data_IF_407657104485
#
_entry.id   IF_407657104485
#
_cell.length_a   1.000
_cell.length_b   1.000
_cell.length_c   1.000
_cell.angle_alpha   90.00
_cell.angle_beta   90.00
_cell.angle_gamma   90.00
#
_symmetry.space_group_name_H-M   'P 1'
#
loop_
_entity.id
_entity.type
_entity.pdbx_description
1 polymer ?
#
# COMPACT_ATOMS: atom_id res chain seq x y z
N UNK A 1 1.83 6.15 7.28
CA UNK A 1 2.17 7.13 6.27
C UNK A 1 2.58 6.22 5.16
N UNK A 2 2.06 6.27 3.85
CA UNK A 2 2.20 5.90 2.90
C UNK A 2 2.54 6.83 2.08
N UNK A 3 3.67 7.35 1.31
CA UNK A 3 3.50 7.89 0.33
C UNK A 3 2.47 8.66 -0.65
N UNK A 4 2.02 7.98 -1.09
CA UNK A 4 0.21 8.23 -1.76
C UNK A 4 -0.73 9.13 -0.93
N UNK A 5 -0.54 8.74 0.18
CA UNK A 5 -1.40 9.81 0.93
C UNK A 5 -0.98 10.55 1.42
N UNK A 6 0.47 10.86 1.50
CA UNK A 6 0.60 12.22 1.88
C UNK A 6 0.97 13.16 0.96
N UNK A 7 0.91 12.48 -0.27
CA UNK A 7 1.15 13.42 -1.23
C UNK A 7 -0.27 14.25 -1.71
N UNK A 8 -1.08 13.58 -1.58
CA UNK A 8 -2.83 13.48 -1.25
C UNK A 8 -2.80 14.46 -0.70
N UNK A 9 -2.48 14.90 0.71
CA UNK A 9 -2.81 15.56 1.72
C UNK A 9 -1.76 17.24 1.57
N UNK A 10 -0.86 16.98 0.96
CA UNK A 10 -0.01 17.88 0.70
C UNK A 10 -0.94 18.50 -0.52
N UNK A 11 -1.47 17.99 -1.41
CA UNK A 11 -2.35 18.86 -2.79
C UNK A 11 -3.94 19.47 -2.14
N UNK A 12 -3.84 18.95 -0.92
CA UNK A 12 -5.20 19.98 -0.29
C UNK A 12 -4.80 21.16 -0.45
N UNK A 13 -5.36 22.35 -0.51
CA UNK A 13 -5.13 23.52 -0.64
C UNK A 13 -5.68 23.88 0.93
N UNK A 14 -5.31 25.37 1.39
CA UNK A 14 -5.38 25.51 2.92
C UNK A 14 -6.58 25.21 3.37
N UNK A 15 -7.20 23.72 3.75
CA UNK A 15 -8.24 23.45 4.58
C UNK A 15 -8.20 24.37 6.22
N UNK A 16 -8.34 25.66 6.21
CA UNK A 16 -8.36 26.61 7.27
C UNK A 16 -9.89 26.27 8.21
N UNK A 17 -10.46 25.54 7.97
CA UNK A 17 -11.56 24.86 8.89
C UNK A 17 -11.18 23.75 9.67
N UNK A 18 -11.04 24.19 10.69
CA UNK A 18 -10.79 23.10 11.99
C UNK A 18 -12.09 21.75 11.92
N UNK A 19 -12.99 22.56 11.47
CA UNK A 19 -14.33 21.22 11.23
C UNK A 19 -13.90 20.62 10.44
N UNK A 20 -13.52 20.58 9.19
CA UNK A 20 -13.30 19.88 8.31
C UNK A 20 -12.40 17.90 8.96
N UNK A 21 -11.46 18.81 9.51
CA UNK A 21 -10.36 17.54 10.12
C UNK A 21 -11.12 17.07 10.86
N UNK A 22 -11.94 17.43 11.85
CA UNK A 22 -12.74 16.70 12.89
C UNK A 22 -14.03 16.04 12.25
N UNK A 23 -13.97 16.03 11.16
CA UNK A 23 -15.42 15.56 10.22
C UNK A 23 -14.45 13.91 9.65
N UNK A 24 -13.61 14.09 8.97
CA UNK A 24 -12.50 13.18 8.36
C UNK A 24 -11.94 12.58 9.24
N UNK A 25 -11.38 12.92 10.69
CA UNK A 25 -11.24 12.17 11.75
C UNK A 25 -12.65 10.91 12.05
N UNK A 26 -13.39 11.67 12.23
CA UNK A 26 -14.56 10.79 12.81
C UNK A 26 -14.93 9.88 11.52
N UNK A 27 -14.94 10.27 10.21
CA UNK A 27 -15.73 9.29 9.29
C UNK A 27 -14.42 8.11 9.53
N UNK A 28 -12.83 8.44 9.48
CA UNK A 28 -12.56 7.31 9.57
C UNK A 28 -12.29 6.50 10.86
N UNK A 29 -12.63 7.36 12.09
CA UNK A 29 -13.22 6.23 13.31
C UNK A 29 -14.59 5.55 13.14
N UNK A 30 -15.26 6.68 12.29
CA UNK A 30 -16.66 5.49 12.45
C UNK A 30 -16.89 4.23 11.26
N UNK A 31 -16.12 4.61 10.41
CA UNK A 31 -16.08 3.77 9.04
C UNK A 31 -15.12 2.99 9.37
N UNK A 32 -14.00 3.20 9.78
CA UNK A 32 -12.31 2.42 9.77
C UNK A 32 -12.05 1.88 10.88
N UNK A 33 -12.69 1.67 12.25
CA UNK A 33 -12.34 1.13 13.21
C UNK A 33 -13.14 -0.25 13.18
N UNK A 34 -14.81 -0.25 12.77
CA UNK A 34 -15.69 -1.57 12.14
C UNK A 34 -15.04 -2.09 11.35
N UNK A 35 -14.27 -1.89 10.28
CA UNK A 35 -13.45 -2.22 9.53
C UNK A 35 -12.46 -3.49 9.60
N UNK A 36 -11.71 -2.79 10.24
CA UNK A 36 -10.64 -3.22 10.79
C UNK A 36 -10.98 -4.75 11.68
N UNK A 37 -11.83 -4.38 13.02
CA UNK A 37 -12.67 -5.40 13.51
C UNK A 37 -13.67 -6.46 12.76
N UNK A 38 -13.91 -5.88 11.50
CA UNK A 38 -14.70 -7.04 11.17
C UNK A 38 -13.10 -7.51 10.29
N UNK A 39 -12.33 -7.55 9.73
CA UNK A 39 -11.57 -7.81 8.76
C UNK A 39 -10.24 -9.04 10.12
N UNK A 40 -10.45 -8.83 11.34
CA UNK A 40 -9.74 -9.33 12.28
C UNK A 40 -10.90 -10.94 12.59
N UNK A 41 -12.37 -10.36 12.69
CA UNK A 41 -13.53 -11.37 13.31
C UNK A 41 -13.24 -12.32 12.00
N UNK A 42 -12.93 -12.05 10.62
CA UNK A 42 -13.47 -13.06 9.56
C UNK A 42 -12.21 -13.92 9.72
N UNK A 43 -11.19 -13.82 10.37
CA UNK A 43 -10.08 -14.74 10.34
C UNK A 43 -10.52 -16.30 11.54
N UNK A 44 -11.19 -15.29 12.38
CA UNK A 44 -12.02 -16.40 13.76
C UNK A 44 -12.58 -17.15 13.31
N UNK A 45 -13.84 -16.78 12.74
CA UNK A 45 -14.76 -17.19 12.58
C UNK A 45 -14.40 -18.59 10.94
N UNK A 46 -13.66 -18.46 10.49
CA UNK A 46 -13.17 -18.94 9.32
C UNK A 46 -11.99 -20.18 10.49
N UNK A 47 -11.56 -19.93 11.45
CA UNK A 47 -10.63 -20.90 12.35
C UNK A 47 -11.93 -21.56 12.60
N UNK A 48 -13.03 -21.11 13.31
CA UNK A 48 -14.37 -22.21 14.02
C UNK A 48 -14.58 -22.56 12.90
N UNK A 49 -14.82 -22.85 11.73
CA UNK A 49 -15.83 -23.19 10.73
C UNK A 49 -14.65 -24.32 10.22
N UNK A 50 -13.78 -24.26 10.05
CA UNK A 50 -12.25 -24.64 8.99
C UNK A 50 -11.75 -25.82 10.24
N UNK A 51 -11.70 -25.28 11.40
CA UNK A 51 -10.84 -25.96 12.44
C UNK A 51 -9.10 -25.37 12.64
N UNK A 52 -8.22 -25.53 13.12
CA UNK A 52 -7.41 -25.05 13.51
C UNK A 52 -6.09 -26.27 12.22
N UNK A 53 -6.25 -26.76 11.24
CA UNK A 53 -5.66 -27.42 10.30
C UNK A 53 -6.12 -26.76 8.95
N UNK A 54 -6.52 -25.41 9.18
CA UNK A 54 -6.71 -24.80 7.29
C UNK A 54 -5.19 -24.03 7.07
N UNK A 55 -4.17 -23.82 8.05
CA UNK A 55 -2.69 -23.69 7.69
C UNK A 55 -1.82 -25.06 7.45
N UNK A 56 -2.66 -25.72 7.17
CA UNK A 56 -1.35 -27.44 7.14
C UNK A 56 -2.03 -27.94 5.86
N UNK A 57 -3.16 -27.28 5.58
CA UNK A 57 -3.24 -27.85 4.28
C UNK A 57 -2.54 -27.55 3.18
N UNK A 58 -2.43 -25.79 3.21
CA UNK A 58 -1.64 -25.15 2.04
C UNK A 58 -1.18 -24.05 2.68
N UNK A 59 -0.01 -23.33 2.27
CA UNK A 59 0.63 -21.81 3.38
C UNK A 59 -0.25 -20.59 2.46
N UNK A 60 -0.94 -21.03 1.41
CA UNK A 60 -1.91 -20.00 1.01
C UNK A 60 -3.49 -20.17 1.29
N UNK A 61 -3.53 -21.49 1.97
CA UNK A 61 -4.75 -21.76 2.27
C UNK A 61 -5.35 -20.38 3.30
N UNK A 62 -5.18 -19.98 4.03
CA UNK A 62 -4.98 -18.35 4.64
C UNK A 62 -5.41 -17.59 4.47
N UNK A 63 -5.02 -17.22 2.87
CA UNK A 63 -5.52 -16.31 2.03
C UNK A 63 -6.75 -16.44 1.71
N UNK A 64 -7.38 -17.51 1.27
CA UNK A 64 -9.00 -18.20 1.23
C UNK A 64 -9.62 -17.78 2.12
N UNK A 65 -9.34 -17.97 3.54
CA UNK A 65 -10.49 -17.86 4.38
C UNK A 65 -11.45 -17.09 4.76
N UNK A 66 -11.34 -16.05 3.79
CA UNK A 66 -12.51 -14.93 4.16
C UNK A 66 -13.15 -14.87 2.58
N UNK A 67 -12.93 -15.31 0.99
CA UNK A 67 -13.49 -15.71 0.31
C UNK A 67 -14.47 -17.11 0.75
N UNK A 68 -13.87 -18.22 1.06
CA UNK A 68 -14.70 -18.77 1.55
C UNK A 68 -15.50 -18.89 2.69
N UNK A 69 -15.33 -18.03 3.76
CA UNK A 69 -16.26 -17.87 4.69
C UNK A 69 -18.01 -16.55 4.10
N UNK A 70 -17.36 -15.99 2.82
CA UNK A 70 -18.50 -15.37 2.35
C UNK A 70 -18.97 -16.27 1.42
N UNK A 71 -18.78 -17.48 0.98
CA UNK A 71 -19.19 -18.48 0.36
C UNK A 71 -20.54 -19.21 1.11
N UNK A 72 -19.42 -19.51 2.31
CA UNK A 72 -20.42 -20.37 3.39
C UNK A 72 -21.69 -19.82 3.98
N UNK A 73 -21.47 -18.12 4.22
CA UNK A 73 -22.65 -17.65 4.77
C UNK A 73 -23.50 -17.14 3.68
N UNK A 74 -23.45 -16.68 2.32
CA UNK A 74 -24.36 -15.99 1.39
C UNK A 74 -24.07 -16.74 -0.04
N UNK A 75 -23.77 -17.80 -0.04
CA UNK A 75 -23.61 -18.67 -1.15
C UNK A 75 -22.42 -18.12 -2.43
N UNK A 76 -22.36 -18.85 -3.99
CA UNK A 76 -22.08 -17.55 -5.08
C UNK A 76 -21.63 -16.41 -5.13
N UNK A 77 -23.08 -15.79 -4.81
CA UNK A 77 -23.25 -14.47 -4.82
C UNK A 77 -22.10 -13.21 -3.76
N UNK A 78 -22.28 -13.80 -2.55
CA UNK A 78 -21.67 -13.18 -1.58
C UNK A 78 -20.31 -13.25 -2.12
N UNK A 79 -19.67 -14.30 -1.93
CA UNK A 79 -18.40 -14.80 -2.70
C UNK A 79 -17.91 -14.06 -3.43
N UNK A 80 -18.64 -13.82 -5.00
CA UNK A 80 -18.39 -13.13 -6.01
C UNK A 80 -17.87 -11.71 -5.62
N UNK A 81 -19.77 -10.76 -5.07
CA UNK A 81 -19.29 -9.04 -4.43
C UNK A 81 -18.14 -9.57 -3.83
N UNK A 82 -17.85 -10.32 -2.84
CA UNK A 82 -16.53 -9.53 -1.87
C UNK A 82 -15.28 -9.69 -2.85
N UNK A 83 -14.78 -10.83 -3.74
CA UNK A 83 -13.81 -10.80 -4.91
C UNK A 83 -13.74 -9.54 -5.46
N UNK A 84 -15.08 -9.48 -5.97
CA UNK A 84 -15.10 -7.85 -7.19
C UNK A 84 -14.75 -7.14 -5.99
N UNK A 85 -15.09 -6.72 -4.93
CA UNK A 85 -14.71 -6.14 -4.10
C UNK A 85 -13.39 -5.77 -3.31
N UNK A 86 -12.61 -6.66 -3.52
CA UNK A 86 -11.18 -7.33 -3.02
C UNK A 86 -10.31 -6.46 -4.87
N UNK A 87 -10.84 -7.07 -5.54
CA UNK A 87 -9.81 -6.18 -6.78
C UNK A 87 -10.15 -4.89 -6.94
N UNK A 88 -11.51 -4.17 -7.22
CA UNK A 88 -11.88 -2.86 -6.65
C UNK A 88 -10.75 -2.28 -5.94
N UNK A 89 -10.75 -2.65 -4.79
CA UNK A 89 -9.82 -1.94 -3.79
C UNK A 89 -7.94 -2.47 -3.96
N UNK A 90 -7.90 -3.41 -4.38
CA UNK A 90 -6.36 -3.53 -4.93
C UNK A 90 -6.29 -2.62 -5.86
N UNK A 91 -7.07 -2.34 -7.15
CA UNK A 91 -6.89 -1.73 -8.29
C UNK A 91 -6.88 -0.48 -8.06
N UNK A 92 -7.39 -0.02 -7.51
CA UNK A 92 -7.56 1.56 -7.20
C UNK A 92 -6.31 1.93 -6.15
N UNK A 93 -5.59 1.26 -5.13
CA UNK A 93 -4.83 1.64 -4.53
C UNK A 93 -3.28 1.09 -5.40
N UNK A 94 -3.35 0.09 -6.35
CA UNK A 94 -2.52 0.27 -7.21
C UNK A 94 -1.98 1.32 -8.37
N UNK A 95 -3.56 1.39 -8.59
CA UNK A 95 -3.27 2.79 -9.44
C UNK A 95 -2.46 4.18 -9.10
N UNK A 96 -3.31 4.32 -7.39
CA UNK A 96 -2.58 5.74 -7.21
C UNK A 96 -1.37 5.87 -6.75
N UNK A 97 -0.54 4.43 -6.10
CA UNK A 97 0.81 4.31 -6.35
C UNK A 97 1.91 4.63 -6.83
N UNK A 98 1.32 3.88 -8.31
CA UNK A 98 2.25 3.97 -9.43
C UNK A 98 2.25 4.93 -10.47
N UNK A 99 1.12 5.73 -10.60
CA UNK A 99 1.28 6.90 -10.90
C UNK A 99 1.41 7.63 -10.39
N UNK A 100 1.90 7.98 -8.60
CA UNK A 100 2.98 8.61 -8.06
C UNK A 100 4.19 8.18 -8.50
N UNK A 101 4.53 7.26 -7.77
CA UNK A 101 5.88 6.75 -8.62
C UNK A 101 6.22 7.57 -9.54
N UNK A 102 5.51 6.97 -10.56
CA UNK A 102 5.59 7.83 -12.50
C UNK A 102 6.23 9.39 -12.44
N UNK A 103 4.98 9.93 -11.49
CA UNK A 103 4.94 11.21 -11.13
C UNK A 103 6.65 11.77 -10.68
N UNK A 104 6.64 11.30 -9.79
CA UNK A 104 8.29 11.73 -8.78
C UNK A 104 9.23 11.32 -9.57
N UNK A 105 9.34 10.32 -10.44
CA UNK A 105 10.45 10.06 -11.07
C UNK A 105 10.91 10.72 -12.44
N UNK A 106 9.26 11.15 -13.31
CA UNK A 106 9.21 12.00 -14.58
C UNK A 106 9.75 13.10 -13.98
N UNK A 107 9.04 13.91 -12.74
CA UNK A 107 9.10 15.07 -12.03
C UNK A 107 10.27 15.63 -11.43
N UNK A 108 10.27 14.98 -10.53
CA UNK A 108 11.42 15.00 -9.72
C UNK A 108 13.10 14.58 -9.70
N UNK A 109 12.72 13.51 -10.73
CA UNK A 109 14.24 13.09 -11.08
C UNK A 109 14.80 13.57 -12.41
N UNK A 110 14.01 13.13 -13.70
CA UNK A 110 14.26 13.45 -15.11
C UNK A 110 13.88 15.22 -15.28
N UNK A 111 13.33 16.00 -14.62
CA UNK A 111 13.46 16.95 -14.95
C UNK A 111 14.27 17.96 -14.42
N UNK A 112 14.58 17.16 -13.10
CA UNK A 112 15.47 18.36 -12.59
C UNK A 112 16.78 17.81 -13.10
N UNK A 113 17.14 16.84 -14.05
CA UNK A 113 18.77 17.13 -14.77
C UNK A 113 18.60 16.80 -15.88
N UNK A 114 16.87 17.11 -16.75
CA UNK A 114 16.81 17.66 -17.99
C UNK A 114 15.66 19.00 -18.37
N UNK A 115 15.97 19.75 -17.55
CA UNK A 115 15.01 21.09 -17.43
C UNK A 115 14.14 21.33 -19.11
N UNK A 116 15.25 21.16 -19.92
CA UNK A 116 14.80 20.99 -21.28
C UNK A 116 13.64 20.34 -21.87
N UNK A 117 13.54 19.44 -21.44
CA UNK A 117 12.96 18.25 -22.21
C UNK A 117 11.47 18.71 -22.08
N UNK A 118 10.89 18.01 -23.02
CA UNK A 118 9.50 19.13 -23.87
C UNK A 118 7.69 18.15 -22.62
N UNK A 119 6.80 18.70 -22.48
CA UNK A 119 6.02 17.85 -21.16
C UNK A 119 5.47 16.80 -22.31
N UNK A 120 5.44 17.46 -23.16
CA UNK A 120 4.93 15.71 -24.01
C UNK A 120 5.96 14.57 -24.37
N UNK A 121 7.08 14.80 -24.08
CA UNK A 121 7.87 13.33 -23.64
C UNK A 121 7.68 13.18 -22.41
N UNK A 122 7.85 13.56 -21.17
CA UNK A 122 7.51 13.81 -20.11
C UNK A 122 6.33 12.70 -19.76
N UNK A 123 5.22 12.87 -20.77
CA UNK A 123 4.06 12.59 -20.68
C UNK A 123 4.17 10.90 -21.07
N UNK A 124 4.71 11.21 -22.08
CA UNK A 124 4.99 9.26 -23.02
C UNK A 124 5.59 8.33 -22.29
N UNK A 125 6.90 9.11 -21.19
CA UNK A 125 7.50 8.53 -20.25
C UNK A 125 7.08 7.95 -19.18
N UNK A 126 5.99 9.00 -18.32
CA UNK A 126 5.49 8.60 -17.07
C UNK A 126 4.63 7.44 -18.05
N UNK A 127 3.83 6.95 -18.76
CA UNK A 127 3.18 5.91 -19.31
C UNK A 127 3.72 4.24 -19.48
N UNK A 128 5.17 5.24 -20.09
CA UNK A 128 5.89 3.94 -19.98
C UNK A 128 6.63 3.32 -18.90
N UNK A 129 6.36 4.58 -17.95
CA UNK A 129 7.15 4.11 -16.15
C UNK A 129 5.61 2.90 -15.60
N UNK A 130 4.58 3.34 -16.05
CA UNK A 130 3.50 3.25 -15.27
C UNK A 130 3.35 1.56 -16.04
N UNK A 131 3.84 1.62 -17.13
CA UNK A 131 3.22 -0.24 -17.63
C UNK A 131 4.63 -1.07 -17.25
N UNK A 132 5.42 -0.47 -16.94
CA UNK A 132 7.13 -0.74 -16.39
C UNK A 132 6.76 -1.02 -15.11
N UNK A 133 6.25 -0.43 -14.17
CA UNK A 133 5.73 -0.84 -12.88
C UNK A 133 5.02 -1.76 -12.07
N UNK A 134 4.00 -1.94 -13.48
CA UNK A 134 2.97 -2.78 -13.78
C UNK A 134 3.71 -3.85 -13.98
N UNK A 135 4.31 -4.02 -15.25
CA UNK A 135 4.75 -5.35 -15.43
C UNK A 135 5.54 -6.36 -14.82
N UNK A 136 6.53 -5.18 -13.89
CA UNK A 136 7.64 -6.32 -13.00
C UNK A 136 7.15 -7.14 -12.03
N UNK A 137 6.28 -6.37 -11.40
CA UNK A 137 5.72 -7.21 -9.85
C UNK A 137 4.74 -8.20 -10.71
N UNK A 138 3.74 -8.05 -11.93
CA UNK A 138 3.33 -9.51 -12.43
C UNK A 138 3.99 -10.38 -12.67
N UNK A 139 4.95 -10.24 -13.69
CA UNK A 139 5.55 -10.91 -14.49
C UNK A 139 6.35 -11.63 -12.75
N UNK A 140 6.86 -11.33 -11.89
CA UNK A 140 8.01 -11.53 -10.74
C UNK A 140 6.54 -12.57 -9.91
N UNK A 141 5.37 -12.09 -9.82
CA UNK A 141 4.60 -13.10 -9.37
C UNK A 141 4.15 -14.08 -9.77
N UNK A 142 3.97 -14.60 -11.06
CA UNK A 142 3.70 -15.50 -11.87
C UNK A 142 4.85 -16.33 -11.66
N UNK A 143 6.26 -15.92 -11.93
CA UNK A 143 7.23 -16.95 -11.72
C UNK A 143 7.32 -17.27 -10.37
N UNK A 144 7.02 -16.74 -9.50
CA UNK A 144 7.34 -16.58 -7.83
C UNK A 144 6.11 -16.03 -7.30
N UNK A 145 5.01 -17.34 -7.02
CA UNK A 145 3.89 -16.67 -6.53
C UNK A 145 4.03 -16.96 -4.90
N UNK A 146 4.06 -16.00 -4.15
CA UNK A 146 4.07 -15.63 -2.79
C UNK A 146 3.44 -16.84 -1.94
N UNK A 147 4.45 -17.25 -0.85
CA UNK A 147 3.49 -18.68 -0.17
C UNK A 147 2.28 -17.90 0.87
N UNK A 148 2.25 -16.97 1.39
CA UNK A 148 1.09 -16.36 1.85
C UNK A 148 1.53 -14.77 0.96
N UNK A 149 0.20 -14.03 1.41
CA UNK A 149 -0.05 -12.52 1.23
C UNK A 149 0.39 -11.63 1.86
N UNK A 150 0.17 -11.88 3.40
CA UNK A 150 0.19 -11.00 4.06
C UNK A 150 1.52 -11.00 4.65
N UNK A 151 2.18 -12.18 4.76
CA UNK A 151 3.90 -11.50 5.03
C UNK A 151 3.79 -10.26 4.06
N UNK A 152 3.83 -10.61 2.71
CA UNK A 152 4.46 -9.47 1.70
C UNK A 152 3.76 -8.20 2.73
N UNK A 153 2.46 -7.83 2.56
CA UNK A 153 1.76 -6.75 3.19
C UNK A 153 2.49 -6.41 4.23
N UNK A 154 2.83 -7.16 5.11
CA UNK A 154 3.55 -7.03 6.23
C UNK A 154 5.26 -6.44 6.29
N UNK A 155 5.32 -7.02 5.33
CA UNK A 155 6.98 -6.56 5.27
C UNK A 155 6.85 -4.72 4.73
N UNK A 156 6.19 -4.78 3.25
CA UNK A 156 6.24 -3.69 3.07
C UNK A 156 5.43 -2.15 3.67
N UNK A 157 4.70 -2.88 4.41
CA UNK A 157 4.29 -1.75 5.46
C UNK A 157 4.83 -1.18 6.69
N UNK A 158 5.67 -2.45 7.15
CA UNK A 158 6.53 -2.19 7.59
C UNK A 158 7.98 -1.17 7.20
N UNK A 159 8.40 -2.09 5.90
CA UNK A 159 9.23 -1.08 5.70
C UNK A 159 9.30 0.59 4.65
N UNK A 160 8.88 0.52 4.45
CA UNK A 160 7.82 1.97 3.82
C UNK A 160 7.15 2.85 5.22
N UNK A 161 6.38 2.37 6.07
CA UNK A 161 6.48 2.86 7.58
C UNK A 161 7.39 3.25 7.80
N UNK A 162 8.30 2.73 8.39
CA UNK A 162 9.61 2.96 8.87
C UNK A 162 10.39 3.91 8.60
N UNK A 163 10.65 3.50 7.01
CA UNK A 163 11.14 4.84 6.42
C UNK A 163 10.37 6.08 5.97
N UNK A 164 9.42 6.46 5.35
CA UNK A 164 8.83 7.54 5.62
C UNK A 164 8.16 8.01 6.51
N UNK A 165 7.70 7.08 7.32
CA UNK A 165 6.69 7.98 8.47
C UNK A 165 7.75 8.71 9.27
N UNK A 166 9.07 8.05 9.70
CA UNK A 166 10.68 9.06 10.33
C UNK A 166 10.88 9.97 9.84
N UNK A 167 11.06 9.81 8.39
CA UNK A 167 11.88 10.86 7.47
C UNK A 167 11.13 11.76 7.35
N UNK A 168 9.74 12.04 7.16
CA UNK A 168 8.99 13.19 6.71
C UNK A 168 8.27 13.59 8.32
N UNK A 169 8.50 12.85 9.94
CA UNK A 169 7.87 13.69 11.02
C UNK A 169 9.30 14.50 11.29
N UNK A 170 10.48 13.30 11.62
CA UNK A 170 11.57 14.55 11.81
C UNK A 170 11.90 15.88 10.66
N UNK A 171 11.79 15.81 9.65
CA UNK A 171 11.60 17.20 8.31
C UNK A 171 10.81 18.01 8.96
N UNK A 172 9.84 17.55 9.26
CA UNK A 172 8.36 18.69 9.92
C UNK A 172 9.04 19.30 11.48
N UNK A 173 9.49 18.36 12.51
CA UNK A 173 9.75 18.92 13.74
C UNK A 173 10.89 19.20 13.77
N UNK A 174 11.75 18.61 13.24
CA UNK A 174 13.41 18.82 13.85
C UNK A 174 13.95 19.78 13.23
N UNK A 175 14.02 20.68 13.51
CA UNK A 175 15.16 21.69 12.80
C UNK A 175 16.32 21.56 12.10
N UNK A 176 17.02 20.17 13.24
CA UNK A 176 18.36 19.75 13.03
C UNK A 176 18.55 18.60 11.76
N UNK A 177 17.01 18.38 10.76
CA UNK A 177 17.16 17.70 9.80
C UNK A 177 18.03 18.28 8.94
N UNK A 178 18.92 16.62 8.16
CA UNK A 178 19.87 16.95 7.12
C UNK A 178 19.57 16.16 5.87
N UNK A 179 19.74 16.20 4.88
CA UNK A 179 19.42 15.58 3.47
C UNK A 179 20.48 14.51 3.76
N UNK A 180 21.07 14.40 4.40
CA UNK A 180 22.15 13.48 4.39
C UNK A 180 21.64 12.39 5.75
N UNK A 181 20.99 12.67 6.41
CA UNK A 181 20.34 11.98 7.90
C UNK A 181 19.28 11.52 7.09
N UNK A 182 18.69 12.13 6.22
CA UNK A 182 17.06 11.54 5.75
C UNK A 182 17.73 10.38 4.39
N UNK A 183 18.31 10.63 3.57
CA UNK A 183 19.04 9.20 3.07
C UNK A 183 19.79 8.59 3.72
N UNK A 184 20.86 8.69 4.48
CA UNK A 184 20.95 7.24 5.31
C UNK A 184 19.73 6.84 6.05
N UNK A 185 18.56 7.31 6.66
CA UNK A 185 17.55 7.03 7.11
C UNK A 185 16.64 5.88 5.99
N UNK A 186 16.45 6.44 4.82
CA UNK A 186 15.43 5.62 3.38
C UNK A 186 17.15 4.51 3.48
N UNK A 187 17.93 4.57 2.88
CA UNK A 187 18.82 3.56 2.58
C UNK A 187 18.66 2.63 3.69
N UNK A 188 18.96 3.09 4.90
CA UNK A 188 19.42 1.77 5.96
C UNK A 188 18.05 1.32 6.15
N UNK A 189 16.79 1.92 6.06
CA UNK A 189 15.35 1.36 6.33
C UNK A 189 14.94 0.53 4.86
N UNK A 190 15.42 0.84 3.86
CA UNK A 190 15.51 -0.06 2.40
C UNK A 190 16.21 -1.17 2.44
N UNK A 191 17.43 -1.34 3.29
CA UNK A 191 18.43 -2.69 3.38
C UNK A 191 18.13 -3.43 4.45
N UNK A 192 17.60 -2.56 5.80
CA UNK A 192 17.05 -3.43 6.66
C UNK A 192 15.99 -4.30 6.78
N UNK A 193 14.60 -3.47 5.85
CA UNK A 193 13.62 -4.26 5.37
C UNK A 193 13.73 -5.60 4.85
N UNK A 194 14.89 -5.77 3.88
CA UNK A 194 15.06 -6.55 3.03
C UNK A 194 15.90 -7.74 3.55
N UNK A 195 16.58 -6.94 4.59
CA UNK A 195 17.58 -8.32 5.02
C UNK A 195 16.43 -9.29 6.20
N UNK A 196 15.62 -7.68 6.75
CA UNK A 196 14.60 -8.55 8.02
C UNK A 196 13.59 -9.73 7.35
N UNK A 197 13.59 -9.35 6.38
CA UNK A 197 12.20 -10.25 5.20
C UNK A 197 12.79 -11.19 4.58
N UNK A 198 14.13 -11.88 4.42
CA UNK A 198 14.86 -12.81 4.24
C UNK A 198 15.15 -14.11 5.36
N UNK A 199 14.85 -13.56 6.54
CA UNK A 199 15.23 -14.38 7.76
C UNK A 199 13.42 -15.02 7.95
#
# INVERSE_FOLDING_TARGET
>A
GFPHNVSRFLGMGTLNKKGYWTLIIMVYLIAGVPIMLDCSSNGLVARMIYGPNLLKVKPWAADLAAPELAMAVGGVPMMTLYVMGLFAAALSTLAGMVFIMSANITRDVIKLWWPQVSDKSMLYLGYFLIALFLFLPFYWTLVNPPPLLSIFMGLAAMGLGAIFVFVTAVSYYWKGATKWGALCCVLYGTFGSMYGGYK
#
